data_IF_078958211878
#
_entry.id   IF_078958211878
#
_cell.length_a   1.000
_cell.length_b   1.000
_cell.length_c   1.000
_cell.angle_alpha   90.00
_cell.angle_beta   90.00
_cell.angle_gamma   90.00
#
_symmetry.space_group_name_H-M   'P 1'
#
loop_
_entity.id
_entity.type
_entity.pdbx_description
1 polymer ?
#
# COMPACT_ATOMS: atom_id res chain seq x y z
N UNK A 1 -7.78 21.46 -12.50
CA UNK A 1 -6.01 20.87 -12.71
C UNK A 1 -5.57 20.68 -11.65
N UNK A 2 -5.80 20.83 -10.37
CA UNK A 2 -5.09 20.49 -8.59
C UNK A 2 -5.12 19.10 -8.57
N UNK A 3 -5.91 18.34 -9.60
CA UNK A 3 -6.48 17.01 -8.72
C UNK A 3 -5.51 15.94 -8.51
N UNK A 4 -4.56 16.20 -9.74
CA UNK A 4 -3.58 14.95 -10.23
C UNK A 4 -2.46 14.41 -9.27
N UNK A 5 -1.66 15.39 -8.57
CA UNK A 5 -0.46 15.67 -8.05
C UNK A 5 -1.36 15.21 -6.67
N UNK A 6 -1.45 13.95 -5.85
CA UNK A 6 -1.64 13.79 -4.66
C UNK A 6 0.02 13.70 -4.13
N UNK A 7 -0.09 14.72 -3.46
CA UNK A 7 1.04 14.48 -2.68
C UNK A 7 0.86 13.28 -1.67
N UNK A 8 1.54 12.47 -1.52
CA UNK A 8 1.39 11.87 -0.79
C UNK A 8 1.73 11.97 0.75
N UNK A 9 1.16 10.65 1.77
CA UNK A 9 0.92 11.31 3.10
C UNK A 9 2.78 12.35 3.85
N UNK A 10 2.41 13.12 4.70
CA UNK A 10 3.68 13.08 5.70
C UNK A 10 3.82 11.11 5.58
N UNK A 11 5.76 11.40 5.30
CA UNK A 11 6.19 10.45 5.84
C UNK A 11 6.95 10.44 7.10
N UNK A 12 7.65 9.54 7.60
CA UNK A 12 8.60 9.11 8.67
C UNK A 12 9.78 10.22 8.21
N UNK A 13 10.03 11.11 8.84
CA UNK A 13 11.83 11.80 8.68
C UNK A 13 13.30 10.81 8.94
N UNK A 14 13.44 10.66 8.08
CA UNK A 14 14.45 9.76 8.18
C UNK A 14 14.32 8.15 8.13
N UNK A 15 12.82 8.01 7.25
CA UNK A 15 12.70 6.50 6.83
C UNK A 15 12.27 5.51 8.12
N UNK A 16 12.42 4.38 7.78
CA UNK A 16 11.79 3.46 8.83
C UNK A 16 13.26 2.78 9.06
N UNK A 17 13.10 2.98 10.75
CA UNK A 17 14.22 2.56 11.82
C UNK A 17 14.10 1.12 11.77
N UNK A 18 16.09 0.62 11.82
CA UNK A 18 16.53 -0.73 11.82
C UNK A 18 15.39 -1.81 12.87
N UNK A 19 14.92 -1.23 13.84
CA UNK A 19 14.04 -2.05 14.36
C UNK A 19 12.60 -2.21 14.19
N UNK A 20 12.14 -1.50 13.71
CA UNK A 20 10.61 -1.82 12.87
C UNK A 20 10.70 -2.72 11.15
N UNK A 21 10.81 -4.17 11.32
CA UNK A 21 10.85 -4.58 10.27
C UNK A 21 9.92 -5.92 9.91
N UNK A 22 9.82 -5.56 8.37
CA UNK A 22 8.61 -6.51 7.88
C UNK A 22 9.24 -7.85 8.18
N UNK A 23 7.78 -9.15 8.71
CA UNK A 23 7.64 -10.60 8.80
C UNK A 23 8.78 -11.15 7.94
N UNK A 24 9.88 -12.32 7.77
CA UNK A 24 10.27 -12.60 7.18
C UNK A 24 9.70 -13.52 6.38
N UNK A 25 8.53 -13.94 6.81
CA UNK A 25 8.00 -14.62 5.28
C UNK A 25 6.35 -14.65 5.21
N UNK A 26 5.66 -14.73 4.39
CA UNK A 26 4.55 -14.66 4.45
C UNK A 26 3.37 -15.70 5.39
N UNK A 27 2.56 -14.99 6.31
CA UNK A 27 1.85 -15.37 7.59
C UNK A 27 0.65 -16.06 6.71
N UNK A 28 0.25 -17.10 6.61
CA UNK A 28 -0.92 -18.29 6.02
C UNK A 28 -2.25 -17.15 6.80
N UNK A 29 -3.34 -16.88 5.63
CA UNK A 29 -4.08 -15.95 6.04
C UNK A 29 -5.46 -16.26 7.65
N UNK A 30 -5.02 -17.36 7.45
CA UNK A 30 -5.63 -18.96 9.05
C UNK A 30 -5.38 -18.46 10.16
N UNK A 31 -3.83 -18.25 9.82
CA UNK A 31 -2.55 -17.89 11.08
C UNK A 31 -2.31 -16.41 11.57
N UNK A 32 -2.65 -15.71 10.90
CA UNK A 32 -2.59 -14.36 10.84
C UNK A 32 -3.41 -13.66 11.47
N UNK A 33 -4.34 -13.99 11.65
CA UNK A 33 -5.49 -13.57 12.87
C UNK A 33 -5.17 -13.63 14.22
N UNK A 34 -4.50 -15.22 14.24
CA UNK A 34 -4.00 -14.90 15.38
C UNK A 34 -3.18 -14.37 16.40
N UNK A 35 -1.96 -14.32 14.44
CA UNK A 35 -0.72 -13.42 15.32
C UNK A 35 -0.94 -11.87 15.81
N UNK A 36 -2.17 -11.39 14.85
CA UNK A 36 -1.77 -9.38 15.16
C UNK A 36 -2.77 -9.48 16.67
N UNK A 37 -3.56 -10.64 16.86
CA UNK A 37 -4.56 -10.25 18.14
C UNK A 37 -4.06 -9.37 18.99
N UNK A 38 -2.91 -9.70 19.70
CA UNK A 38 -2.06 -8.83 20.95
C UNK A 38 -1.85 -7.12 20.29
N UNK A 39 -1.19 -7.07 19.11
CA UNK A 39 -1.52 -5.78 18.11
C UNK A 39 -2.58 -5.06 18.38
N UNK A 40 -3.65 -5.52 18.12
CA UNK A 40 -4.76 -5.12 18.35
C UNK A 40 -5.42 -4.47 19.82
N UNK A 41 -5.06 -5.44 21.30
CA UNK A 41 -5.33 -5.41 22.69
C UNK A 41 -4.50 -3.76 22.29
N UNK A 42 -3.52 -4.17 22.16
CA UNK A 42 -2.13 -2.81 22.48
C UNK A 42 -2.74 -1.53 22.22
N UNK A 43 -3.08 -1.70 20.87
CA UNK A 43 -4.06 -0.19 20.18
C UNK A 43 -4.95 0.01 20.76
N UNK A 44 -5.86 -0.71 21.72
CA UNK A 44 -7.48 -0.43 22.29
C UNK A 44 -6.67 0.31 23.62
N UNK A 45 -5.75 -0.24 24.13
CA UNK A 45 -4.92 0.15 25.48
C UNK A 45 -3.94 1.62 25.82
N UNK A 46 -3.44 1.95 24.55
CA UNK A 46 -2.47 2.65 23.97
C UNK A 46 -2.84 3.84 22.91
N UNK A 47 -4.00 3.84 22.31
CA UNK A 47 -4.53 5.09 21.47
C UNK A 47 -5.25 6.08 22.13
N UNK A 48 -4.96 6.87 22.34
CA UNK A 48 -5.02 8.08 23.23
C UNK A 48 -5.45 8.91 22.70
N UNK A 49 -6.61 9.57 22.99
CA UNK A 49 -7.54 10.44 22.33
C UNK A 49 -6.40 11.66 22.35
N UNK A 50 -6.44 12.53 21.38
CA UNK A 50 -6.10 13.68 20.90
C UNK A 50 -5.99 14.89 22.49
N UNK A 51 -5.33 15.67 22.84
CA UNK A 51 -5.47 16.66 24.28
C UNK A 51 -6.08 17.73 23.60
N UNK A 52 -7.24 18.15 24.09
CA UNK A 52 -7.78 19.28 23.54
C UNK A 52 -6.94 20.80 23.54
N UNK A 53 -5.85 21.16 23.87
CA UNK A 53 -4.56 21.60 23.76
C UNK A 53 -3.84 21.28 22.93
N UNK A 54 -4.14 20.46 21.73
CA UNK A 54 -3.35 20.50 20.73
C UNK A 54 -3.91 19.93 19.56
N UNK A 55 -4.32 21.27 18.78
CA UNK A 55 -5.02 21.42 17.27
C UNK A 55 -4.23 20.69 16.45
N UNK A 56 -4.69 19.76 15.36
CA UNK A 56 -4.59 19.28 14.57
C UNK A 56 -3.74 20.08 13.46
N UNK A 57 -2.94 19.65 12.86
CA UNK A 57 -2.04 20.40 12.11
C UNK A 57 -2.74 19.89 10.78
N UNK A 58 -3.04 20.85 9.84
CA UNK A 58 -3.41 20.99 8.63
C UNK A 58 -2.70 19.51 7.67
N UNK A 59 -1.21 19.32 8.02
CA UNK A 59 -0.72 18.52 7.10
C UNK A 59 -0.40 16.89 7.96
N UNK A 60 -1.00 16.59 8.77
CA UNK A 60 -1.21 15.82 9.26
C UNK A 60 0.11 14.89 10.15
N UNK A 61 1.12 15.60 10.36
CA UNK A 61 2.22 15.36 10.95
C UNK A 61 2.40 14.88 12.57
N UNK A 62 0.95 15.32 12.85
CA UNK A 62 0.57 14.91 14.38
C UNK A 62 0.36 13.40 14.67
N UNK A 63 -0.79 12.72 13.16
CA UNK A 63 -1.56 11.59 13.47
C UNK A 63 -0.09 10.22 13.17
N UNK A 64 0.51 11.11 12.10
CA UNK A 64 1.80 10.48 11.64
C UNK A 64 2.39 10.00 13.00
N UNK A 65 2.66 10.92 13.73
CA UNK A 65 3.65 10.94 15.04
C UNK A 65 3.49 10.09 16.05
N UNK A 66 2.14 9.74 15.98
CA UNK A 66 0.99 9.27 17.29
C UNK A 66 0.92 7.69 16.60
N UNK A 67 1.03 7.07 15.24
CA UNK A 67 0.91 6.29 14.29
C UNK A 67 2.39 5.34 14.94
N UNK A 68 3.50 6.15 14.25
CA UNK A 68 4.86 5.67 14.52
C UNK A 68 4.98 5.62 16.31
N UNK A 69 4.72 6.60 16.91
CA UNK A 69 5.06 6.57 18.24
C UNK A 69 4.21 4.18 18.81
N UNK A 70 3.73 4.47 18.47
CA UNK A 70 2.78 3.04 18.86
C UNK A 70 3.43 2.11 17.95
N UNK A 71 4.04 2.28 16.68
CA UNK A 71 4.91 0.89 16.36
C UNK A 71 6.00 0.84 16.88
N UNK A 72 6.38 2.10 16.97
CA UNK A 72 8.03 2.00 17.39
C UNK A 72 8.11 0.86 18.65
N UNK A 73 6.63 1.71 20.08
CA UNK A 73 6.71 1.17 21.14
C UNK A 73 6.34 -0.34 21.01
N UNK A 74 5.81 -0.85 19.93
CA UNK A 74 5.23 -2.17 20.38
C UNK A 74 6.58 -3.33 19.57
N UNK A 75 7.51 -2.53 18.46
CA UNK A 75 8.66 -3.03 18.19
C UNK A 75 9.81 -3.33 19.25
N UNK A 76 9.62 -2.26 19.89
CA UNK A 76 10.84 -1.92 21.14
C UNK A 76 10.53 -3.23 22.15
N UNK A 77 9.24 -3.77 22.28
CA UNK A 77 9.02 -4.55 23.55
C UNK A 77 9.11 -6.07 23.73
N UNK A 78 9.70 -6.44 24.98
CA UNK A 78 10.37 -7.54 24.91
C UNK A 78 9.20 -8.72 24.45
N UNK A 79 9.64 -9.75 24.59
CA UNK A 79 8.91 -10.81 24.07
C UNK A 79 7.25 -11.41 25.00
N UNK A 80 8.21 -11.19 26.31
CA UNK A 80 6.94 -11.45 27.29
C UNK A 80 5.88 -10.09 27.90
N UNK A 81 6.21 -8.85 27.59
CA UNK A 81 5.37 -7.78 27.45
C UNK A 81 4.29 -7.93 25.71
N UNK A 82 4.85 -9.01 24.60
CA UNK A 82 3.83 -8.60 23.92
C UNK A 82 2.87 -9.56 24.38
N UNK A 83 3.39 -10.95 25.01
CA UNK A 83 2.56 -11.99 25.34
C UNK A 83 1.18 -11.99 26.21
N UNK A 84 2.03 -11.03 27.08
CA UNK A 84 0.62 -10.34 27.78
C UNK A 84 -0.83 -9.75 27.19
N UNK A 85 -0.25 -9.36 26.14
CA UNK A 85 -1.21 -8.39 25.38
C UNK A 85 -1.76 -9.87 24.58
N UNK A 86 -1.11 -10.71 24.06
CA UNK A 86 -1.95 -11.61 23.55
C UNK A 86 -2.40 -13.04 23.81
N UNK A 87 -2.38 -13.29 25.38
CA UNK A 87 -3.05 -13.86 26.26
C UNK A 87 -4.23 -13.04 26.46
N UNK A 88 -4.45 -11.60 26.58
CA UNK A 88 -5.47 -10.67 26.37
C UNK A 88 -6.34 -11.09 25.24
N UNK A 89 -5.67 -11.24 24.21
CA UNK A 89 -6.62 -10.79 22.67
C UNK A 89 -6.97 -12.52 22.65
N UNK A 90 -6.83 -13.08 23.65
CA UNK A 90 -8.54 -14.41 23.28
C UNK A 90 -9.48 -14.64 24.23
N UNK A 91 -9.39 -13.41 24.63
CA UNK A 91 -10.65 -13.20 25.02
C UNK A 91 -11.79 -12.98 24.23
N UNK A 92 -13.29 -13.56 24.38
CA UNK A 92 -14.51 -13.02 23.51
C UNK A 92 -14.51 -11.88 22.93
N UNK A 93 -14.62 -11.03 23.66
CA UNK A 93 -14.89 -9.61 23.53
C UNK A 93 -13.93 -9.11 22.57
N UNK A 94 -12.52 -9.29 22.14
CA UNK A 94 -11.79 -8.76 21.24
C UNK A 94 -11.70 -9.69 19.95
N UNK A 95 -12.16 -10.74 20.12
CA UNK A 95 -12.44 -11.90 18.90
C UNK A 95 -13.29 -11.38 17.93
N UNK A 96 -14.20 -10.34 18.37
CA UNK A 96 -15.35 -9.68 16.99
C UNK A 96 -14.75 -8.45 16.97
N UNK A 97 -13.50 -7.90 16.69
CA UNK A 97 -13.28 -6.71 16.31
C UNK A 97 -12.06 -7.18 14.99
N UNK A 98 -11.56 -8.05 14.55
CA UNK A 98 -10.77 -8.06 13.68
C UNK A 98 -10.51 -7.65 12.61
N UNK A 99 -11.49 -7.28 12.00
CA UNK A 99 -11.43 -6.50 10.86
C UNK A 99 -12.08 -5.36 10.92
N UNK A 100 -12.27 -4.73 11.33
CA UNK A 100 -13.37 -3.18 11.65
C UNK A 100 -12.53 -2.70 13.28
N UNK A 101 -11.74 -2.16 13.48
CA UNK A 101 -10.43 -1.79 13.86
C UNK A 101 -10.82 -0.60 14.17
N UNK A 102 -11.21 0.18 14.79
CA UNK A 102 -11.55 1.67 14.84
C UNK A 102 -10.63 2.65 16.02
N UNK A 103 -9.67 3.72 15.45
CA UNK A 103 -9.07 3.68 16.61
C UNK A 103 -10.44 4.36 17.56
N UNK A 104 -9.98 4.74 19.15
CA UNK A 104 -11.11 5.29 19.79
C UNK A 104 -11.38 6.86 19.54
N UNK A 105 -12.84 7.37 19.43
CA UNK A 105 -12.98 8.15 18.97
C UNK A 105 -11.86 9.39 19.62
N UNK A 106 -11.68 10.62 18.57
CA UNK A 106 -10.88 11.68 18.80
C UNK A 106 -9.27 11.18 19.03
N UNK A 107 -8.80 10.15 18.30
CA UNK A 107 -7.38 9.80 18.23
C UNK A 107 -6.54 9.88 17.41
N UNK A 108 -7.69 9.74 16.15
CA UNK A 108 -7.13 10.29 14.79
C UNK A 108 -8.25 11.56 13.95
N UNK A 109 -7.40 12.48 13.54
CA UNK A 109 -9.02 13.40 12.55
C UNK A 109 -10.05 11.89 12.19
N UNK A 110 -11.08 12.55 11.98
CA UNK A 110 -12.43 12.17 11.85
C UNK A 110 -12.35 10.87 10.71
N UNK A 111 -13.37 9.89 11.80
CA UNK A 111 -13.16 8.34 10.74
C UNK A 111 -14.19 8.55 9.44
N UNK A 112 -14.18 9.16 8.97
CA UNK A 112 -15.33 9.36 7.55
C UNK A 112 -13.92 8.42 6.50
N UNK A 113 -14.34 7.33 6.31
CA UNK A 113 -13.54 6.36 5.87
C UNK A 113 -13.71 6.95 4.20
N UNK A 114 -12.45 7.44 3.30
CA UNK A 114 -12.25 6.90 2.02
C UNK A 114 -11.43 8.23 1.56
N UNK A 115 -11.45 8.87 2.25
CA UNK A 115 -10.10 9.94 1.75
C UNK A 115 -9.02 10.39 3.25
N UNK A 116 -8.13 9.46 3.70
CA UNK A 116 -7.25 10.35 3.94
C UNK A 116 -6.62 10.80 3.21
N UNK A 117 -6.21 11.99 2.82
CA UNK A 117 -5.16 12.52 1.96
C UNK A 117 -4.07 11.79 2.06
N UNK A 118 -3.77 11.43 2.95
CA UNK A 118 -2.65 10.10 2.80
C UNK A 118 -2.33 8.90 1.92
N UNK A 119 -3.61 8.74 1.78
CA UNK A 119 -3.94 7.22 0.89
C UNK A 119 -3.64 7.06 -0.57
N UNK A 120 -2.22 6.53 -0.48
CA UNK A 120 -2.43 5.55 -2.55
C UNK A 120 -3.50 4.64 -2.48
N UNK A 121 -4.63 5.09 -3.64
CA UNK A 121 -6.01 3.92 -3.91
C UNK A 121 -5.19 2.97 -4.12
N UNK A 122 -6.24 1.86 -3.51
CA UNK A 122 -5.74 0.42 -3.67
C UNK A 122 -6.69 -0.24 -5.13
N UNK A 123 -7.01 0.56 -5.75
CA UNK A 123 -7.59 -0.13 -7.07
C UNK A 123 -7.15 1.00 -8.04
N UNK A 124 -6.18 1.67 -7.95
CA UNK A 124 -5.78 2.85 -8.62
C UNK A 124 -4.25 2.44 -9.60
N UNK A 125 -3.92 3.33 -10.74
CA UNK A 125 -2.85 3.12 -11.57
C UNK A 125 -1.95 4.18 -10.42
N UNK A 126 -0.61 3.35 -9.93
CA UNK A 126 0.27 4.32 -9.47
C UNK A 126 1.45 4.56 -9.50
N UNK A 127 1.92 5.78 -10.56
CA UNK A 127 2.96 5.96 -10.34
C UNK A 127 4.01 6.45 -9.66
N UNK A 128 5.43 5.30 -9.51
CA UNK A 128 6.51 5.72 -8.61
C UNK A 128 7.51 5.71 -9.21
N UNK A 129 7.26 6.43 -10.40
CA UNK A 129 8.62 6.89 -11.22
C UNK A 129 9.33 8.42 -10.20
N UNK A 130 10.50 8.14 -10.61
CA UNK A 130 11.20 9.28 -9.56
C UNK A 130 10.37 10.57 -9.92
N UNK A 131 10.89 11.52 -9.00
CA UNK A 131 9.91 13.32 -9.28
C UNK A 131 11.26 13.91 -8.74
N UNK A 132 10.70 15.03 -9.25
CA UNK A 132 9.75 15.40 -10.42
C UNK A 132 10.64 14.81 -11.79
N UNK A 133 9.19 14.22 -12.43
CA UNK A 133 9.17 14.02 -14.25
C UNK A 133 10.30 14.50 -14.84
N UNK A 134 10.99 14.37 -15.53
CA UNK A 134 11.72 15.11 -16.93
C UNK A 134 10.05 15.62 -17.91
N UNK A 135 10.30 16.36 -19.17
CA UNK A 135 9.23 16.75 -19.72
C UNK A 135 8.84 15.77 -20.67
N UNK A 136 9.79 14.74 -20.77
CA UNK A 136 9.58 13.45 -21.96
C UNK A 136 8.91 12.08 -21.35
N UNK A 137 9.14 11.78 -20.03
CA UNK A 137 8.72 11.33 -18.87
C UNK A 137 7.25 11.24 -18.51
N UNK A 138 7.37 12.92 -18.61
CA UNK A 138 5.50 13.24 -17.98
C UNK A 138 4.53 12.73 -19.41
N UNK A 139 5.33 12.98 -20.31
CA UNK A 139 4.49 12.78 -22.02
C UNK A 139 4.00 11.58 -22.38
N UNK A 140 5.55 10.61 -21.54
CA UNK A 140 4.97 9.34 -21.75
C UNK A 140 4.28 8.40 -20.74
N UNK A 141 4.10 9.21 -19.39
CA UNK A 141 3.21 8.68 -18.31
C UNK A 141 1.60 9.46 -18.44
N UNK A 142 1.72 10.54 -19.42
CA UNK A 142 0.25 10.74 -20.47
C UNK A 142 0.14 9.96 -21.24
N UNK A 143 0.43 9.51 -21.74
CA UNK A 143 0.36 8.42 -23.46
C UNK A 143 -0.47 7.25 -22.19
N UNK A 144 0.88 6.73 -21.71
CA UNK A 144 0.34 5.92 -20.74
C UNK A 144 -1.20 5.65 -20.35
N UNK A 145 -1.35 6.59 -19.70
CA UNK A 145 -2.87 6.93 -19.23
C UNK A 145 -3.92 7.20 -20.14
N UNK A 146 -3.39 7.85 -21.29
CA UNK A 146 -4.50 7.88 -22.22
C UNK A 146 -4.95 5.82 -22.71
N UNK A 147 -3.75 5.37 -22.98
CA UNK A 147 -4.05 3.65 -23.30
C UNK A 147 -4.56 2.79 -22.14
N UNK A 148 -5.04 3.65 -21.06
CA UNK A 148 -5.72 2.56 -20.38
C UNK A 148 -7.21 3.72 -20.49
N UNK A 149 -7.72 4.27 -21.09
CA UNK A 149 -8.87 4.15 -21.51
C UNK A 149 -9.37 3.79 -22.59
N UNK A 150 -10.75 3.11 -22.99
CA UNK A 150 -11.60 2.59 -24.15
C UNK A 150 -11.71 3.75 -24.86
N UNK A 151 -10.76 4.14 -25.83
CA UNK A 151 -11.33 4.87 -26.80
C UNK A 151 -12.21 4.93 -28.08
N UNK A 152 -13.25 3.94 -27.61
CA UNK A 152 -14.13 3.36 -28.88
C UNK A 152 -15.22 3.89 -28.71
N UNK A 153 -15.32 4.85 -27.57
CA UNK A 153 -16.43 5.63 -27.67
C UNK A 153 -17.69 5.50 -26.75
N UNK A 154 -17.61 3.90 -25.91
CA UNK A 154 -19.20 3.65 -25.13
C UNK A 154 -18.52 3.22 -23.35
N UNK A 155 -17.09 3.03 -23.48
CA UNK A 155 -16.67 2.31 -22.16
C UNK A 155 -15.68 3.99 -21.65
N UNK A 156 -15.80 4.51 -20.59
CA UNK A 156 -14.62 5.50 -19.76
C UNK A 156 -13.49 4.58 -19.32
N UNK A 157 -12.88 5.35 -18.80
CA UNK A 157 -11.24 4.85 -18.09
C UNK A 157 -11.47 3.10 -17.72
N UNK A 158 -10.45 2.62 -17.94
CA UNK A 158 -10.48 0.91 -17.42
C UNK A 158 -10.15 1.00 -16.41
N UNK A 159 -9.31 2.05 -15.53
CA UNK A 159 -9.58 2.37 -13.76
C UNK A 159 -10.07 4.26 -14.08
N UNK A 160 -11.04 4.19 -13.15
CA UNK A 160 -11.39 5.00 -12.48
C UNK A 160 -10.46 6.53 -12.53
N UNK A 161 -10.75 7.59 -13.50
CA UNK A 161 -9.85 8.81 -13.17
C UNK A 161 -9.64 9.12 -12.11
N UNK A 162 -10.43 9.08 -10.92
CA UNK A 162 -10.32 9.21 -9.62
C UNK A 162 -8.69 8.32 -8.76
N UNK A 163 -8.94 7.30 -9.57
CA UNK A 163 -7.83 5.76 -8.85
C UNK A 163 -6.35 5.82 -9.61
N UNK A 164 -5.80 7.11 -10.06
CA UNK A 164 -4.75 7.47 -10.78
C UNK A 164 -4.09 8.29 -9.69
N UNK A 165 -2.82 7.66 -9.16
CA UNK A 165 -2.04 8.70 -8.21
C UNK A 165 -0.43 8.86 -9.12
N UNK A 166 0.05 9.94 -8.17
CA UNK A 166 1.79 10.07 -8.77
C UNK A 166 2.28 10.05 -7.05
N UNK A 167 2.94 8.82 -6.56
CA UNK A 167 3.69 8.39 -5.77
C UNK A 167 5.28 9.35 -5.97
N UNK A 168 5.11 10.00 -4.76
CA UNK A 168 6.22 10.49 -4.57
C UNK A 168 7.06 9.51 -3.16
N UNK A 169 8.02 8.74 -3.47
CA UNK A 169 8.55 7.94 -2.33
C UNK A 169 9.28 9.16 -1.49
N UNK A 170 9.43 8.54 -0.01
CA UNK A 170 9.94 9.18 0.82
C UNK A 170 12.01 9.50 0.36
N UNK A 171 12.39 10.88 0.48
CA UNK A 171 13.40 11.16 -0.01
C UNK A 171 14.32 10.19 0.60
N UNK A 172 14.30 10.16 2.19
CA UNK A 172 15.53 9.03 2.79
C UNK A 172 15.53 7.40 2.33
N UNK A 173 14.19 7.35 1.80
CA UNK A 173 14.06 5.94 1.22
C UNK A 173 14.71 5.53 0.40
N UNK A 174 14.83 6.32 -0.62
CA UNK A 174 15.30 6.06 -2.09
C UNK A 174 16.58 6.66 -2.05
N UNK A 175 17.65 7.23 -1.23
CA UNK A 175 19.23 7.32 -1.25
C UNK A 175 19.93 6.22 -1.78
N UNK A 176 19.58 5.12 -1.25
CA UNK A 176 20.09 3.63 -1.35
C UNK A 176 20.07 3.00 -2.78
N UNK A 177 19.14 3.52 -3.46
CA UNK A 177 18.69 3.27 -4.88
C UNK A 177 18.87 4.49 -6.03
N UNK A 178 20.33 4.46 -6.22
CA UNK A 178 20.75 5.70 -7.57
C UNK A 178 20.16 6.04 -8.13
N UNK A 179 19.28 7.31 -7.50
CA UNK A 179 18.70 8.18 -8.50
C UNK A 179 17.76 8.09 -9.37
N UNK A 180 16.92 6.54 -9.30
CA UNK A 180 16.26 6.02 -10.12
C UNK A 180 15.12 5.75 -9.72
N UNK A 181 14.76 6.53 -8.25
CA UNK A 181 13.35 5.73 -7.64
C UNK A 181 12.80 4.66 -7.11
N UNK A 182 11.91 4.06 -7.17
CA UNK A 182 11.75 2.54 -6.58
C UNK A 182 11.64 1.55 -8.29
N UNK A 183 12.27 1.79 -8.67
CA UNK A 183 12.77 0.80 -10.19
C UNK A 183 12.17 -0.64 -10.21
N UNK A 184 11.41 -1.18 -9.76
CA UNK A 184 11.03 -2.52 -9.36
C UNK A 184 9.26 -3.26 -8.67
N UNK A 185 8.84 -1.77 -8.56
CA UNK A 185 7.45 -1.76 -7.33
C UNK A 185 7.92 -2.88 -6.04
N UNK A 186 9.02 -3.17 -6.05
CA UNK A 186 9.41 -3.83 -4.88
C UNK A 186 9.90 -2.96 -3.56
N UNK A 187 9.06 -3.71 -2.64
CA UNK A 187 8.94 -2.12 -1.19
C UNK A 187 7.74 -1.07 -1.31
N UNK A 188 7.23 -0.74 -2.56
CA UNK A 188 6.09 -0.50 -2.76
C UNK A 188 5.29 -0.39 -1.47
N UNK A 189 4.80 -1.83 -1.07
CA UNK A 189 3.92 -2.15 -0.08
C UNK A 189 4.73 -1.38 1.41
N UNK A 190 5.58 -1.66 1.76
CA UNK A 190 6.57 -1.26 2.91
C UNK A 190 5.96 0.51 2.64
N UNK A 191 6.92 1.12 1.77
CA UNK A 191 6.71 2.00 1.97
C UNK A 191 5.63 3.48 1.77
N UNK A 192 4.56 2.38 1.27
CA UNK A 192 2.95 3.04 1.06
C UNK A 192 2.28 2.85 2.16
N UNK A 193 2.49 1.50 3.12
CA UNK A 193 1.73 1.19 4.15
C UNK A 193 2.26 1.27 5.48
N UNK A 194 3.91 1.41 5.67
CA UNK A 194 4.89 1.52 6.98
C UNK A 194 4.93 2.64 7.13
N UNK A 195 5.71 3.68 6.07
CA UNK A 195 5.72 4.69 6.44
C UNK A 195 5.40 6.13 6.80
N UNK A 196 3.85 5.56 6.46
CA UNK A 196 2.62 6.57 7.13
C UNK A 196 2.03 5.36 8.04
N UNK A 197 2.55 4.38 8.49
CA UNK A 197 1.88 3.81 9.81
C UNK A 197 0.37 3.67 9.46
N UNK A 198 0.34 3.16 7.82
CA UNK A 198 -1.61 2.95 8.02
C UNK A 198 -2.29 1.84 8.93
N UNK A 199 -2.70 2.37 9.73
CA UNK A 199 -3.23 1.06 10.47
C UNK A 199 -4.61 0.26 10.10
N UNK A 200 -5.11 0.56 8.87
CA UNK A 200 -6.42 -0.41 7.63
C UNK A 200 -5.57 -1.07 7.03
N UNK A 201 -4.02 -1.33 6.99
CA UNK A 201 -3.53 -2.03 5.88
C UNK A 201 -2.04 -2.89 6.46
N UNK A 202 -1.55 -2.05 7.74
CA UNK A 202 -0.24 -2.51 8.43
C UNK A 202 -0.77 -2.93 9.74
N UNK A 203 -0.09 -3.63 10.23
CA UNK A 203 -0.28 -4.74 11.78
C UNK A 203 0.67 -5.60 11.92
N UNK A 204 0.70 -5.27 13.37
CA UNK A 204 2.30 -6.09 14.00
C UNK A 204 1.98 -7.38 14.38
N UNK A 205 2.45 -7.84 14.22
CA UNK A 205 2.57 -9.72 14.87
C UNK A 205 3.27 -9.74 16.01
N UNK A 206 2.54 -10.90 17.08
CA UNK A 206 3.16 -11.60 18.01
C UNK A 206 4.66 -11.08 18.48
N UNK A 207 5.34 -11.38 17.68
CA UNK A 207 6.86 -11.45 17.61
C UNK A 207 7.70 -9.33 17.44
N UNK A 208 6.85 -8.79 16.91
CA UNK A 208 7.33 -7.48 16.92
C UNK A 208 7.72 -7.30 15.50
N UNK A 209 7.23 -7.64 14.41
CA UNK A 209 7.12 -7.42 13.17
C UNK A 209 6.46 -6.87 12.06
N UNK A 210 6.31 -6.67 11.26
CA UNK A 210 5.39 -5.88 10.41
C UNK A 210 4.69 -6.98 9.86
N UNK A 211 3.45 -6.82 9.42
CA UNK A 211 2.65 -7.54 8.17
C UNK A 211 1.53 -6.47 7.50
N UNK A 212 1.21 -6.82 6.72
CA UNK A 212 -0.06 -5.90 5.65
C UNK A 212 -1.11 -7.17 5.30
N UNK A 213 -2.25 -6.21 5.98
CA UNK A 213 -3.45 -6.62 5.18
C UNK A 213 -3.87 -6.22 4.16
N UNK A 214 -4.79 -7.02 3.37
CA UNK A 214 -5.61 -6.96 2.14
C UNK A 214 -4.37 -6.33 1.15
N UNK A 215 -3.49 -6.48 1.03
CA UNK A 215 -2.17 -6.53 0.02
C UNK A 215 -2.52 -7.30 -1.09
N UNK A 216 -3.43 -8.01 -0.86
CA UNK A 216 -3.98 -9.37 -1.56
C UNK A 216 -4.68 -9.05 -3.52
N UNK A 217 -4.63 -7.36 -3.20
CA UNK A 217 -5.46 -7.68 -4.44
C UNK A 217 -4.04 -6.99 -5.65
N UNK A 218 -4.32 -7.04 -7.24
CA UNK A 218 -3.09 -6.56 -7.56
C UNK A 218 -3.45 -5.15 -7.78
N UNK A 219 -1.85 -4.60 -8.28
CA UNK A 219 -1.30 -3.57 -8.20
C UNK A 219 -1.04 -3.00 -9.65
N UNK A 220 -1.42 -2.21 -10.62
CA UNK A 220 -1.09 -1.29 -11.77
C UNK A 220 0.23 -0.53 -11.30
N UNK A 221 1.68 -0.63 -11.40
CA UNK A 221 2.80 0.27 -11.48
C UNK A 221 3.45 0.76 -12.44
N UNK A 222 3.34 2.24 -12.41
CA UNK A 222 4.51 3.28 -13.69
C UNK A 222 5.45 3.67 -12.89
N UNK A 223 6.21 2.52 -12.75
CA UNK A 223 8.33 3.05 -12.56
C UNK A 223 8.91 3.37 -13.78
N UNK A 224 10.75 3.48 -13.78
CA UNK A 224 10.96 4.03 -14.32
C UNK A 224 11.31 3.00 -15.63
N UNK A 225 11.47 1.72 -15.77
CA UNK A 225 11.08 0.77 -16.90
C UNK A 225 9.64 1.30 -17.75
N UNK A 226 8.34 1.61 -17.01
CA UNK A 226 7.13 1.74 -17.74
C UNK A 226 7.31 2.63 -18.30
N UNK A 227 8.01 3.52 -18.22
CA UNK A 227 8.34 5.27 -18.72
C UNK A 227 9.47 4.65 -19.94
N UNK A 228 10.34 3.72 -19.55
CA UNK A 228 11.12 3.60 -20.65
C UNK A 228 10.53 2.36 -21.72
N UNK A 229 9.79 1.44 -21.84
CA UNK A 229 9.34 0.63 -22.43
C UNK A 229 7.47 0.79 -22.93
N UNK A 230 7.02 1.55 -22.43
CA UNK A 230 5.82 1.81 -22.61
C UNK A 230 5.00 0.73 -21.71
N UNK A 231 5.46 -0.16 -21.04
CA UNK A 231 4.95 -1.25 -20.77
C UNK A 231 4.47 -1.40 -19.03
N UNK A 232 3.27 -1.42 -18.32
CA UNK A 232 2.96 -0.88 -17.27
C UNK A 232 3.40 -2.65 -15.99
N UNK A 233 3.72 -1.88 -15.36
CA UNK A 233 4.01 -3.49 -14.07
C UNK A 233 2.48 -3.62 -13.37
N UNK A 234 2.14 -5.16 -14.19
CA UNK A 234 0.98 -5.53 -13.10
C UNK A 234 2.33 -6.69 -12.36
N UNK A 235 1.11 -6.51 -10.73
CA UNK A 235 1.84 -6.82 -9.52
C UNK A 235 1.23 -7.45 -8.37
N UNK A 236 1.52 -8.31 -7.90
CA UNK A 236 0.53 -8.60 -6.06
C UNK A 236 1.46 -8.74 -5.36
N UNK A 237 1.54 -8.58 -4.34
CA UNK A 237 2.04 -8.11 -3.10
C UNK A 237 2.06 -9.17 -2.10
N UNK A 238 2.88 -10.03 -1.18
CA UNK A 238 2.12 -10.94 -0.17
C UNK A 238 2.53 -10.39 1.07
N UNK A 239 1.90 -11.14 2.10
CA UNK A 239 1.15 -10.11 3.46
C UNK A 239 2.72 -9.67 4.06
N UNK A 240 3.53 -9.88 3.76
CA UNK A 240 4.99 -9.34 4.18
C UNK A 240 5.69 -8.23 3.47
N UNK A 241 5.15 -7.69 2.43
CA UNK A 241 5.32 -6.93 1.60
C UNK A 241 5.99 -6.88 0.46
N UNK A 242 6.41 -8.36 -0.02
CA UNK A 242 7.58 -8.98 -1.07
C UNK A 242 6.35 -8.97 -2.24
N UNK A 243 7.07 -8.95 -2.99
CA UNK A 243 6.55 -8.82 -4.43
C UNK A 243 6.26 -10.30 -4.78
N UNK A 244 4.96 -11.11 -4.52
CA UNK A 244 4.97 -12.46 -5.18
C UNK A 244 4.27 -12.95 -6.33
N UNK A 245 4.05 -11.83 -7.58
CA UNK A 245 4.11 -12.20 -8.98
C UNK A 245 4.25 -11.05 -9.27
N UNK A 246 4.51 -10.85 -10.49
CA UNK A 246 4.60 -9.42 -11.48
C UNK A 246 4.87 -9.79 -12.76
N UNK A 247 4.37 -9.10 -13.95
CA UNK A 247 4.49 -8.85 -15.31
C UNK A 247 4.45 -7.41 -15.96
N UNK A 248 5.43 -7.28 -17.03
CA UNK A 248 5.44 -6.47 -17.70
C UNK A 248 4.01 -6.36 -18.83
N UNK A 249 2.56 -5.36 -18.58
CA UNK A 249 1.88 -5.65 -19.99
C UNK A 249 1.71 -4.27 -20.44
N UNK A 250 0.90 -4.46 -21.83
CA UNK A 250 0.54 -3.31 -22.39
C UNK A 250 -0.91 -2.76 -21.73
N UNK A 251 -1.01 -1.16 -21.99
CA UNK A 251 -2.07 -0.72 -21.43
C UNK A 251 -2.92 -1.22 -21.55
N UNK A 252 -2.80 -1.20 -22.95
CA UNK A 252 -4.58 -2.07 -23.60
C UNK A 252 -5.06 -3.18 -23.24
N UNK A 253 -4.06 -4.26 -23.08
CA UNK A 253 -4.33 -5.08 -22.76
C UNK A 253 -4.90 -5.82 -21.55
N UNK A 254 -4.90 -4.70 -20.40
CA UNK A 254 -5.36 -4.52 -19.11
C UNK A 254 -6.98 -4.76 -19.21
N UNK A 255 -7.40 -4.52 -19.99
CA UNK A 255 -9.15 -4.41 -20.31
C UNK A 255 -9.22 -5.25 -20.17
N UNK A 256 -8.53 -6.85 -21.04
CA UNK A 256 -9.01 -8.30 -20.84
C UNK A 256 -9.29 -8.82 -19.61
N UNK A 257 -7.95 -7.92 -18.79
CA UNK A 257 -7.51 -8.75 -17.22
C UNK A 257 -8.12 -8.21 -16.02
N UNK A 258 -8.69 -6.94 -16.60
CA UNK A 258 -9.07 -6.56 -14.81
C UNK A 258 -10.62 -6.63 -14.53
N UNK A 259 -11.30 -7.26 -15.83
CA UNK A 259 -12.83 -7.55 -15.26
C UNK A 259 -12.57 -9.16 -14.45
N UNK A 260 -11.95 -9.89 -15.20
CA UNK A 260 -11.36 -11.44 -13.89
C UNK A 260 -10.81 -11.47 -12.88
N UNK A 261 -9.62 -10.20 -13.00
CA UNK A 261 -9.12 -9.52 -11.69
C UNK A 261 -10.22 -9.01 -10.58
N UNK A 262 -10.42 -7.64 -10.83
CA UNK A 262 -12.15 -7.35 -10.02
C UNK A 262 -13.18 -7.87 -10.16
N UNK A 263 -13.53 -8.33 -11.03
CA UNK A 263 -14.92 -8.85 -11.20
C UNK A 263 -15.32 -10.31 -10.95
N UNK A 264 -13.76 -11.21 -10.74
CA UNK A 264 -14.26 -12.60 -10.75
C UNK A 264 -12.59 -13.07 -9.45
N UNK A 265 -12.12 -12.10 -8.66
CA UNK A 265 -11.16 -12.36 -7.79
C UNK A 265 -9.80 -12.87 -8.06
N UNK A 266 -9.68 -13.18 -9.89
CA UNK A 266 -8.74 -14.14 -9.95
C UNK A 266 -7.34 -13.53 -9.62
N UNK A 267 -6.19 -13.91 -9.15
CA UNK A 267 -4.72 -13.60 -8.99
C UNK A 267 -4.10 -13.41 -10.19
N UNK A 268 -3.21 -12.04 -9.95
CA UNK A 268 -2.18 -12.07 -11.24
C UNK A 268 -1.38 -13.45 -12.33
N UNK A 269 -0.81 -14.37 -10.96
CA UNK A 269 -0.82 -15.47 -11.26
C UNK A 269 -1.72 -16.04 -12.29
N UNK A 270 -2.78 -16.76 -12.01
CA UNK A 270 -3.93 -16.91 -12.50
C UNK A 270 -4.15 -16.60 -13.96
N UNK A 271 -4.19 -15.20 -13.76
CA UNK A 271 -4.43 -14.60 -14.96
C UNK A 271 -3.31 -14.86 -16.09
N UNK A 272 -2.08 -14.58 -15.88
CA UNK A 272 -0.66 -14.70 -16.62
C UNK A 272 -0.80 -16.37 -16.99
N UNK A 273 -1.49 -17.33 -16.05
CA UNK A 273 -1.32 -18.74 -17.06
C UNK A 273 -2.69 -19.32 -17.85
N UNK A 274 -3.22 -17.74 -18.63
CA UNK A 274 -4.27 -18.20 -19.66
C UNK A 274 -3.14 -17.95 -20.92
N UNK A 275 -3.80 -18.44 -21.96
CA UNK A 275 -3.52 -18.63 -23.33
C UNK A 275 -3.19 -17.81 -23.83
N UNK A 276 -3.70 -16.41 -23.90
CA UNK A 276 -4.14 -15.42 -24.66
C UNK A 276 -2.64 -14.31 -23.85
N UNK A 277 -2.30 -14.54 -22.73
CA UNK A 277 -1.15 -14.29 -22.33
C UNK A 277 0.60 -14.56 -23.42
N UNK A 278 0.47 -16.11 -23.51
CA UNK A 278 1.57 -16.79 -24.46
C UNK A 278 1.01 -16.49 -25.24
N UNK A 279 0.36 -15.63 -26.73
CA UNK A 279 0.41 -14.88 -27.90
C UNK A 279 1.09 -14.18 -28.07
N UNK A 280 2.20 -14.68 -28.74
CA UNK A 280 2.97 -13.23 -29.84
C UNK A 280 2.52 -11.84 -30.19
N UNK A 281 1.24 -11.74 -30.24
CA UNK A 281 0.44 -10.60 -30.27
C UNK A 281 0.70 -9.85 -28.71
N UNK A 282 0.73 -10.23 -27.83
CA UNK A 282 0.37 -10.03 -26.51
C UNK A 282 2.24 -9.21 -26.01
N UNK A 283 3.00 -10.85 -26.28
CA UNK A 283 4.23 -10.67 -25.36
C UNK A 283 5.85 -10.86 -26.45
N UNK A 284 5.39 -10.34 -27.65
CA UNK A 284 6.29 -10.04 -28.73
C UNK A 284 6.97 -8.67 -28.77
N UNK A 285 8.21 -8.80 -28.99
CA UNK A 285 8.99 -7.88 -28.83
C UNK A 285 8.55 -6.38 -29.23
#
# INVERSE_FOLDING_TARGET
>A
MSSLYRVNPPYLPGGIPDNIRCHPNPIPRDQLEDDIRGWLVFLDDNSIARPESQESDDDGTYELTQRYRLVSQWASMTQAERDTYQARGTAPAFRRRRRDWRPPPGCFKADDAILDSTRVLINGVNCIAAQPMASSDRAIWTKLRIMLYRLDGEDGPLIDDGCVSVCMPNPASVVDQAGDGVSSGQGFAIWNYLENSDFNRMFMTSVGTVVFYGTDGPRVLVDREALNTGRVLLCEFENNGQLATSCRVRPCILYEFWPLIEGLGKSVQRVMARDVWKSPTYNGP
#
